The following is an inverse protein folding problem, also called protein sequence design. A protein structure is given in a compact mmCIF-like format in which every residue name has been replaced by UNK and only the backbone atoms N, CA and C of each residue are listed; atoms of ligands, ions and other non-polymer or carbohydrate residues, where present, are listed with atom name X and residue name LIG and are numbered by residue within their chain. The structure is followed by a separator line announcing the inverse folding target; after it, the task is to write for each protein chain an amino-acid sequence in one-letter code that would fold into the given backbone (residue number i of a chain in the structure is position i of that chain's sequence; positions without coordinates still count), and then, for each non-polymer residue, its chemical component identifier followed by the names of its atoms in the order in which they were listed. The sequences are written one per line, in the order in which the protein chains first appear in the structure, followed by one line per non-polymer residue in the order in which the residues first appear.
data_IF_016676693901
#
_entry.id   IF_016676693901
#
_cell.length_a   1.000
_cell.length_b   1.000
_cell.length_c   1.000
_cell.angle_alpha   90.00
_cell.angle_beta   90.00
_cell.angle_gamma   90.00
#
_symmetry.space_group_name_H-M   'P 1'
#
loop_
_entity.id
_entity.type
_entity.pdbx_description
1 polymer ?
#
# COMPACT_ATOMS: atom_id res chain seq x y z
N UNK A 1 6.91 -9.89 21.99
CA UNK A 1 7.64 -8.57 20.94
C UNK A 1 6.93 -8.48 19.81
N UNK A 2 6.01 -9.18 19.16
CA UNK A 2 5.55 -10.01 17.97
C UNK A 2 3.90 -8.98 17.85
N UNK A 3 3.36 -8.38 18.97
CA UNK A 3 2.38 -7.48 19.28
C UNK A 3 2.38 -5.93 18.96
N UNK A 4 3.48 -5.53 18.81
CA UNK A 4 4.28 -3.94 18.92
C UNK A 4 4.46 -4.17 17.44
N UNK A 5 5.31 -5.35 17.01
CA UNK A 5 5.80 -5.04 15.48
C UNK A 5 4.04 -5.61 14.53
N UNK A 6 3.44 -5.85 14.71
CA UNK A 6 2.17 -6.09 14.25
C UNK A 6 1.36 -5.01 14.22
N UNK A 7 1.28 -4.17 15.61
CA UNK A 7 0.50 -2.72 15.47
C UNK A 7 1.10 -1.71 14.33
N UNK A 8 2.27 -1.90 14.78
CA UNK A 8 2.92 -0.55 13.72
C UNK A 8 3.11 -1.21 12.23
N UNK A 9 3.11 -2.76 12.07
CA UNK A 9 2.83 -2.68 10.50
C UNK A 9 1.40 -2.15 10.16
N UNK A 10 0.16 -2.38 11.32
CA UNK A 10 -1.21 -1.88 11.07
C UNK A 10 -1.19 -0.59 10.49
N UNK A 11 -0.77 0.04 11.54
CA UNK A 11 -0.72 1.37 11.48
C UNK A 11 0.32 2.10 10.10
N UNK A 12 0.92 1.19 9.67
CA UNK A 12 1.77 1.95 8.81
C UNK A 12 1.04 1.96 7.49
N UNK A 13 0.47 0.76 7.36
CA UNK A 13 -0.45 0.14 5.86
C UNK A 13 -1.70 0.96 5.90
N UNK A 14 -1.64 1.05 7.43
CA UNK A 14 -3.45 2.12 7.66
C UNK A 14 -3.09 4.23 6.67
N UNK A 15 -1.74 4.20 7.23
CA UNK A 15 -1.31 5.54 6.93
C UNK A 15 -0.83 5.74 5.26
N UNK A 16 -0.37 4.55 4.92
CA UNK A 16 0.18 4.37 3.62
C UNK A 16 -1.07 4.36 2.53
N UNK A 17 -2.11 3.65 3.20
CA UNK A 17 -2.98 3.32 2.19
C UNK A 17 -3.94 4.31 2.44
N UNK A 18 -4.08 5.21 2.98
CA UNK A 18 -5.07 6.23 3.48
C UNK A 18 -4.32 7.52 2.18
N UNK A 19 -2.84 7.27 1.66
CA UNK A 19 -2.10 8.42 1.53
C UNK A 19 -2.21 7.63 0.05
N UNK A 20 -2.37 6.79 -0.57
CA UNK A 20 -1.97 6.09 -1.88
C UNK A 20 -3.65 6.18 -2.19
N UNK A 21 -4.85 5.96 -1.44
CA UNK A 21 -6.01 6.27 -1.82
C UNK A 21 -6.58 7.79 -2.18
N UNK A 22 -6.07 8.90 -1.32
CA UNK A 22 -5.75 10.62 -2.05
C UNK A 22 -5.17 10.62 -2.94
N UNK A 23 -3.83 9.88 -3.40
CA UNK A 23 -3.65 10.01 -4.56
C UNK A 23 -3.99 9.73 -5.80
N UNK A 24 -5.22 8.48 -5.84
CA UNK A 24 -5.96 7.84 -6.77
C UNK A 24 -6.83 8.34 -7.34
N UNK A 25 -7.54 9.27 -6.32
CA UNK A 25 -8.52 10.05 -6.25
C UNK A 25 -8.13 11.02 -7.39
N UNK A 26 -6.82 11.91 -7.34
CA UNK A 26 -6.32 12.87 -7.99
C UNK A 26 -6.21 12.18 -9.44
N UNK A 27 -5.68 11.28 -9.14
CA UNK A 27 -4.02 10.73 -10.29
C UNK A 27 -4.94 9.63 -11.32
N UNK A 28 -6.20 9.39 -10.81
CA UNK A 28 -6.83 7.76 -11.27
C UNK A 28 -5.53 6.79 -12.22
N UNK A 29 -4.66 5.98 -11.12
CA UNK A 29 -4.11 5.43 -11.94
C UNK A 29 -4.40 4.01 -11.71
N UNK A 30 -3.50 3.37 -13.25
CA UNK A 30 -4.14 2.04 -13.21
C UNK A 30 -2.95 1.01 -12.43
N UNK A 31 -1.80 1.63 -12.24
CA UNK A 31 -0.94 0.77 -11.02
C UNK A 31 0.13 2.00 -9.86
N UNK A 32 0.15 1.46 -8.70
CA UNK A 32 1.36 1.65 -7.75
C UNK A 32 2.20 0.54 -7.49
N UNK A 33 3.62 1.42 -8.16
CA UNK A 33 4.74 0.23 -8.11
C UNK A 33 5.41 0.77 -6.63
N UNK A 34 5.50 0.06 -6.08
CA UNK A 34 6.51 -0.36 -4.76
C UNK A 34 7.59 -0.40 -4.65
N UNK A 35 9.00 0.24 -4.56
CA UNK A 35 10.05 0.24 -4.82
C UNK A 35 10.64 0.09 -3.35
N UNK A 36 11.66 0.22 -3.45
CA UNK A 36 12.83 0.32 -2.26
C UNK A 36 12.73 -0.77 -0.93
N UNK A 37 12.81 -0.28 0.28
CA UNK A 37 13.59 -0.92 1.43
C UNK A 37 11.56 -1.73 1.46
N UNK A 38 10.83 -1.03 1.34
CA UNK A 38 9.34 -1.16 1.52
C UNK A 38 9.09 -2.65 0.70
N UNK A 39 9.67 -2.55 -0.93
CA UNK A 39 9.37 -3.73 -1.22
C UNK A 39 10.29 -5.20 -0.95
N UNK A 40 11.38 -4.68 -0.17
CA UNK A 40 11.67 -5.79 0.96
C UNK A 40 11.08 -6.44 2.06
N UNK A 41 10.12 -5.04 3.15
CA UNK A 41 9.79 -5.43 3.84
C UNK A 41 8.53 -6.46 4.19
N UNK A 42 8.25 -7.15 2.84
CA UNK A 42 7.80 -8.09 2.55
C UNK A 42 5.95 -7.86 2.28
N UNK A 43 5.45 -8.91 2.15
CA UNK A 43 4.17 -9.44 1.59
C UNK A 43 2.90 -8.70 2.86
N UNK A 44 3.28 -9.28 3.96
CA UNK A 44 2.62 -8.67 5.16
C UNK A 44 2.27 -7.00 5.04
N UNK A 45 3.49 -6.02 4.71
CA UNK A 45 3.09 -4.51 4.55
C UNK A 45 2.25 -4.17 3.23
N UNK A 46 2.16 -4.97 2.23
CA UNK A 46 2.20 -4.87 0.74
C UNK A 46 0.20 -5.52 0.72
N UNK A 47 -0.56 -6.22 1.60
CA UNK A 47 -1.14 -6.39 2.27
C UNK A 47 -2.22 -5.51 3.42
N UNK A 48 -1.18 -5.13 4.14
CA UNK A 48 -2.30 -4.34 5.05
C UNK A 48 -2.59 -2.69 4.74
N UNK A 49 -1.49 -2.49 3.71
CA UNK A 49 -1.62 -1.44 2.85
C UNK A 49 -2.56 -1.69 1.79
N UNK A 50 -2.86 -2.28 0.89
CA UNK A 50 -3.92 -2.58 0.50
C UNK A 50 -5.08 -2.69 0.65
N UNK A 51 -5.43 -3.13 1.90
CA UNK A 51 -6.39 -3.30 2.71
C UNK A 51 -6.98 -2.08 3.24
N UNK A 52 -6.34 -1.67 3.80
CA UNK A 52 -6.79 0.24 3.85
C UNK A 52 -6.69 0.68 3.19
N UNK A 53 -6.05 0.67 1.65
CA UNK A 53 -6.35 1.58 0.04
C UNK A 53 -7.36 1.38 -0.58
N UNK A 54 -8.62 0.26 0.03
CA UNK A 54 -9.41 -0.53 -0.79
C UNK A 54 -10.48 0.03 0.57
N UNK A 55 -10.15 0.46 1.53
CA UNK A 55 -11.19 1.31 2.64
C UNK A 55 -11.78 2.78 2.23
N UNK A 56 -10.39 3.15 1.88
CA UNK A 56 -10.14 4.69 1.99
C UNK A 56 -10.81 5.31 0.32
N UNK A 57 -10.00 4.56 -0.76
CA UNK A 57 -10.40 4.82 -2.29
C UNK A 57 -11.60 5.11 -2.93
N UNK A 58 -11.92 6.03 -3.30
CA UNK A 58 -13.33 6.47 -4.49
C UNK A 58 -13.36 5.35 -5.27
N UNK A 59 -14.89 4.66 -5.24
CA UNK A 59 -14.90 3.52 -5.95
C UNK A 59 -14.45 3.00 -7.28
N UNK A 60 -14.33 3.92 -8.02
CA UNK A 60 -13.77 3.81 -9.51
C UNK A 60 -12.59 3.73 -9.18
N UNK A 61 -11.31 3.97 -8.36
CA UNK A 61 -10.24 3.57 -8.45
C UNK A 61 -9.63 2.23 -7.71
N UNK A 62 -11.13 1.69 -7.43
CA UNK A 62 -10.51 0.33 -6.46
C UNK A 62 -9.83 -0.30 -7.64
N UNK A 63 -9.69 -0.62 -9.04
CA UNK A 63 -9.06 -1.84 -9.93
C UNK A 63 -7.68 -1.34 -9.82
N UNK A 64 -7.31 -0.18 -8.86
CA UNK A 64 -5.73 -0.28 -9.63
C UNK A 64 -5.03 -0.85 -8.72
N UNK A 65 -3.75 -1.81 -9.48
CA UNK A 65 -2.96 -2.99 -9.19
C UNK A 65 -1.62 -2.18 -8.04
N UNK A 66 -1.28 -3.46 -7.42
CA UNK A 66 0.19 -3.45 -6.36
C UNK A 66 1.24 -3.67 -6.99
N UNK A 67 2.26 -3.40 -7.68
CA UNK A 67 2.96 -4.13 -8.21
C UNK A 67 4.69 -3.90 -7.59
N UNK A 68 5.09 -4.82 -7.16
CA UNK A 68 6.69 -4.57 -7.09
C UNK A 68 7.39 -4.30 -7.68
N UNK A 69 8.57 -3.34 -7.54
CA UNK A 69 9.56 -3.20 -8.58
C UNK A 69 10.34 -4.28 -8.81
N UNK A 70 10.42 -4.70 -9.99
CA UNK A 70 11.54 -5.66 -10.11
C UNK A 70 12.88 -5.40 -10.52
N UNK A 71 12.65 -3.96 -10.76
CA UNK A 71 14.52 -3.13 -11.46
C UNK A 71 15.25 -2.98 -9.93
N UNK A 72 15.13 -4.33 -9.27
CA UNK A 72 16.55 -3.86 -8.49
C UNK A 72 17.90 -4.25 -8.67
N UNK A 73 18.61 -3.23 -8.32
CA UNK A 73 20.03 -3.55 -8.31
C UNK A 73 20.33 -4.58 -7.80
#
# INVERSE_FOLDING_TARGET
GDDLALELVENHGRILGKALASVACVCDPEAFVIGGGVSRAGEILLKTTAKYYQQYVFHACKATQFVLATLGN
#
